data_IF_146004583079
#
_entry.id   IF_146004583079
#
_cell.length_a   1.000
_cell.length_b   1.000
_cell.length_c   1.000
_cell.angle_alpha   90.00
_cell.angle_beta   90.00
_cell.angle_gamma   90.00
#
_symmetry.space_group_name_H-M   'P 1'
#
loop_
_entity.id
_entity.type
_entity.pdbx_description
1 polymer ?
#
# COMPACT_ATOMS: atom_id res chain seq x y z
N UNK A 1 8.45 -3.32 -10.61
CA UNK A 1 7.71 -2.58 -11.97
C UNK A 1 6.38 -2.27 -11.42
N UNK A 2 5.84 -1.07 -11.03
CA UNK A 2 4.56 -0.44 -10.67
C UNK A 2 3.52 -0.56 -11.73
N UNK A 3 2.52 -1.57 -11.99
CA UNK A 3 1.86 -1.67 -13.28
C UNK A 3 1.16 -0.01 -13.52
N UNK A 4 1.73 1.00 -14.29
CA UNK A 4 1.08 1.92 -15.20
C UNK A 4 -0.12 1.52 -15.82
N UNK A 5 -1.15 1.86 -15.00
CA UNK A 5 -2.91 2.21 -15.41
C UNK A 5 -3.28 1.17 -15.41
N UNK A 6 -3.82 0.10 -15.17
CA UNK A 6 -4.74 -0.93 -15.48
C UNK A 6 -5.44 -0.77 -14.22
N UNK A 7 -7.31 -0.63 -15.07
CA UNK A 7 -8.28 -0.63 -14.20
C UNK A 7 -8.34 -1.29 -13.10
N UNK A 8 -7.19 -2.69 -12.93
CA UNK A 8 -7.39 -3.84 -11.97
C UNK A 8 -6.37 -3.65 -11.00
N UNK A 9 -6.66 -4.09 -9.86
CA UNK A 9 -5.63 -4.41 -8.83
C UNK A 9 -4.43 -4.61 -9.07
N UNK A 10 -2.89 -4.14 -9.05
CA UNK A 10 -1.95 -5.34 -8.91
C UNK A 10 -1.91 -6.93 -8.75
N UNK A 11 -1.51 -7.07 -9.71
CA UNK A 11 -1.48 -8.39 -8.85
C UNK A 11 -1.02 -8.45 -7.57
N UNK A 12 0.13 -8.25 -7.61
CA UNK A 12 0.89 -8.57 -5.63
C UNK A 12 -0.63 -8.01 -4.71
N UNK A 13 -1.66 -7.13 -5.12
CA UNK A 13 -2.94 -6.80 -4.45
C UNK A 13 -3.57 -7.71 -3.93
N UNK A 14 -3.90 -8.50 -5.66
CA UNK A 14 -4.44 -9.51 -4.96
C UNK A 14 -4.04 -10.95 -4.82
N UNK A 15 -2.83 -11.30 -4.42
CA UNK A 15 -1.85 -12.26 -4.19
C UNK A 15 -2.01 -11.77 -2.48
N UNK A 16 -1.85 -10.94 -1.57
CA UNK A 16 -1.90 -10.39 -0.33
C UNK A 16 -3.69 -10.15 0.08
N UNK A 17 -4.16 -10.05 -0.93
CA UNK A 17 -5.49 -10.66 -0.65
C UNK A 17 -5.64 -11.71 -0.02
N UNK A 18 -5.37 -13.02 -0.71
CA UNK A 18 -5.40 -14.14 -0.53
C UNK A 18 -4.77 -15.09 0.35
N UNK A 19 -3.29 -14.33 0.47
CA UNK A 19 -2.26 -14.41 1.23
C UNK A 19 -1.55 -13.47 2.38
N UNK A 20 -2.02 -13.01 3.19
CA UNK A 20 -1.63 -11.68 3.98
C UNK A 20 0.55 -12.02 4.49
N UNK A 21 0.90 -12.97 4.23
CA UNK A 21 2.25 -13.59 4.63
C UNK A 21 3.28 -13.17 3.55
N UNK A 22 3.68 -12.13 4.29
CA UNK A 22 4.62 -11.38 3.37
C UNK A 22 6.23 -11.81 3.46
N UNK A 23 7.08 -11.34 2.69
CA UNK A 23 8.28 -11.27 3.50
C UNK A 23 9.12 -9.78 3.10
N UNK A 24 9.21 -8.58 3.78
CA UNK A 24 9.42 -7.37 3.55
C UNK A 24 11.08 -7.36 3.30
N UNK A 25 11.47 -6.90 2.79
CA UNK A 25 13.20 -5.92 2.58
C UNK A 25 12.99 -4.53 3.38
N UNK A 26 13.76 -4.03 4.02
CA UNK A 26 13.81 -2.38 4.29
C UNK A 26 15.39 -2.44 4.33
N UNK A 27 15.77 -1.70 3.38
CA UNK A 27 17.20 -1.59 3.55
C UNK A 27 17.91 -2.84 3.28
N UNK A 28 19.05 -3.41 4.25
CA UNK A 28 19.72 -4.24 4.48
C UNK A 28 18.83 -5.51 5.28
N UNK A 29 18.13 -5.22 6.31
CA UNK A 29 17.00 -6.17 6.71
C UNK A 29 16.24 -6.24 6.33
N UNK A 30 15.70 -8.30 6.45
CA UNK A 30 14.68 -9.24 5.45
C UNK A 30 14.28 -9.54 6.56
N UNK A 31 13.01 -9.60 6.82
CA UNK A 31 11.65 -10.38 8.14
C UNK A 31 10.35 -10.35 7.45
N UNK A 32 9.73 -11.58 7.78
CA UNK A 32 8.59 -11.79 7.54
C UNK A 32 7.55 -10.63 8.66
N UNK A 33 6.11 -10.47 7.93
CA UNK A 33 5.30 -9.89 8.16
C UNK A 33 4.13 -9.97 7.82
N UNK A 34 2.99 -8.99 8.56
CA UNK A 34 1.42 -10.09 8.04
C UNK A 34 1.27 -8.55 7.13
N UNK A 35 0.20 -8.32 6.02
CA UNK A 35 0.27 -7.25 4.98
C UNK A 35 -1.19 -7.86 4.97
N UNK A 36 -2.15 -6.25 5.53
CA UNK A 36 -3.46 -6.25 5.09
C UNK A 36 -4.01 -5.05 4.69
N UNK A 37 -4.96 -4.97 4.08
CA UNK A 37 -5.68 -3.23 3.69
C UNK A 37 -6.21 -2.90 4.81
N UNK A 38 -5.57 -1.51 4.37
CA UNK A 38 -6.29 -0.58 5.36
C UNK A 38 -7.99 -0.31 5.25
N UNK A 39 -8.60 -0.02 6.38
CA UNK A 39 -10.16 0.51 6.37
C UNK A 39 -10.04 1.65 5.70
N UNK A 40 -11.07 1.93 4.75
CA UNK A 40 -11.16 3.68 4.60
C UNK A 40 -10.85 4.75 5.48
N UNK A 41 -11.47 4.68 6.79
CA UNK A 41 -11.25 5.69 7.63
C UNK A 41 -10.13 5.30 8.44
N UNK A 42 -9.08 4.63 8.18
CA UNK A 42 -7.93 4.11 8.98
C UNK A 42 -6.87 4.77 7.70
N UNK A 43 -6.97 4.77 6.40
CA UNK A 43 -6.38 4.89 5.41
C UNK A 43 -6.81 6.59 5.26
N UNK A 44 -7.76 7.24 5.71
CA UNK A 44 -7.77 8.74 6.19
C UNK A 44 -7.01 8.93 6.89
N UNK A 45 -6.82 8.90 8.27
CA UNK A 45 -6.20 8.88 9.07
C UNK A 45 -4.19 8.69 8.83
N UNK A 46 -4.47 7.62 8.14
CA UNK A 46 -2.34 6.96 7.78
C UNK A 46 -2.23 8.29 6.66
N UNK A 47 -3.40 8.62 5.45
CA UNK A 47 -2.55 9.50 4.99
C UNK A 47 -1.67 10.54 4.85
N UNK A 48 -1.87 12.15 5.62
CA UNK A 48 -0.86 12.74 6.05
C UNK A 48 0.47 12.29 6.51
N UNK A 49 0.65 11.13 6.93
CA UNK A 49 1.77 10.57 7.11
C UNK A 49 2.33 10.02 5.96
N UNK A 50 1.66 9.95 5.13
CA UNK A 50 2.19 9.06 3.43
C UNK A 50 2.33 10.17 2.53
N UNK A 51 1.79 11.27 2.68
CA UNK A 51 2.31 12.19 1.91
C UNK A 51 3.35 13.48 2.31
N UNK A 52 3.36 13.21 3.66
CA UNK A 52 5.00 13.43 4.73
C UNK A 52 5.73 12.80 4.10
N UNK A 53 6.24 11.42 4.04
CA UNK A 53 6.75 10.56 3.86
C UNK A 53 6.99 10.56 2.21
N UNK A 54 6.21 10.78 1.34
CA UNK A 54 6.48 11.07 -0.07
C UNK A 54 5.83 11.79 -0.93
N UNK A 55 5.86 13.21 -0.93
CA UNK A 55 4.86 14.43 -1.56
C UNK A 55 4.02 14.08 -2.83
N UNK A 56 4.91 13.54 -3.79
CA UNK A 56 4.22 13.15 -4.85
C UNK A 56 3.05 12.20 -4.42
N UNK A 57 2.44 11.58 -3.74
CA UNK A 57 1.10 10.76 -3.58
C UNK A 57 0.45 11.56 -3.15
N UNK A 58 0.19 12.79 -2.67
CA UNK A 58 -0.75 14.18 -2.61
C UNK A 58 -1.68 14.38 -4.23
N UNK A 59 -0.45 14.66 -5.20
CA UNK A 59 -0.89 14.65 -6.72
C UNK A 59 -1.54 13.36 -6.99
N UNK A 60 -1.26 12.47 -7.07
CA UNK A 60 -1.43 11.16 -7.13
C UNK A 60 -2.86 10.60 -6.49
N UNK A 61 -3.24 11.22 -5.60
CA UNK A 61 -4.45 10.77 -4.94
C UNK A 61 -5.71 11.90 -5.62
N UNK A 62 -5.15 12.86 -5.75
CA UNK A 62 -5.57 14.23 -6.40
C UNK A 62 -6.54 13.79 -7.96
N UNK A 63 -5.44 13.00 -8.65
CA UNK A 63 -5.00 12.57 -9.95
C UNK A 63 -6.29 10.96 -9.92
N UNK A 64 -6.38 10.61 -8.75
CA UNK A 64 -7.03 9.01 -9.02
C UNK A 64 -8.65 9.51 -9.19
N UNK A 65 -9.59 8.72 -9.87
CA UNK A 65 -10.90 8.89 -9.88
C UNK A 65 -11.20 7.66 -9.16
N UNK A 66 -10.57 6.81 -8.14
CA UNK A 66 -10.86 5.42 -7.75
C UNK A 66 -9.82 5.85 -6.20
N UNK A 67 -10.74 5.59 -4.96
CA UNK A 67 -9.85 5.43 -3.41
C UNK A 67 -8.69 4.21 -4.16
N UNK A 68 -7.14 5.02 -3.01
CA UNK A 68 -6.02 4.40 -3.28
C UNK A 68 -6.04 3.36 -2.26
N UNK A 69 -5.90 1.90 -2.03
CA UNK A 69 -6.22 1.28 -1.21
C UNK A 69 -4.57 1.08 -0.53
N UNK A 70 -4.18 1.49 1.02
CA UNK A 70 -3.14 1.30 1.93
C UNK A 70 -3.26 0.36 1.81
N UNK A 71 -2.51 -0.45 2.02
CA UNK A 71 -1.71 -1.44 2.74
C UNK A 71 -0.91 -1.43 3.87
N UNK A 72 -1.48 -1.89 4.72
CA UNK A 72 -0.30 -1.91 6.32
C UNK A 72 0.24 -3.14 6.57
N UNK A 73 1.48 -3.35 6.49
CA UNK A 73 2.41 -4.26 6.87
C UNK A 73 2.83 -4.09 8.41
N UNK A 74 2.77 -5.34 9.14
CA UNK A 74 3.00 -5.57 10.40
C UNK A 74 3.90 -6.34 11.05
N UNK A 75 4.97 -6.29 11.12
CA UNK A 75 6.32 -7.20 11.46
C UNK A 75 6.03 -8.08 12.44
N UNK A 76 6.14 -9.76 12.55
CA UNK A 76 5.76 -10.69 13.19
C UNK A 76 7.16 -10.82 14.01
#
# INVERSE_FOLDING_TARGET
>A
MTASGADRHPAWYLNLAADPAVTLQVGTETFPAIARRAAPAEADRLWPAVVAAMPSYAAYRAAADREIPLVLVTRT
#
